data_IF_239484158902
#
_entry.id   IF_239484158902
#
_cell.length_a   1.000
_cell.length_b   1.000
_cell.length_c   1.000
_cell.angle_alpha   90.00
_cell.angle_beta   90.00
_cell.angle_gamma   90.00
#
_symmetry.space_group_name_H-M   'P 1'
#
loop_
_entity.id
_entity.type
_entity.pdbx_description
1 polymer ?
#
# COMPACT_ATOMS: atom_id res chain seq x y z
N UNK A 1 14.98 0.76 16.75
CA UNK A 1 13.72 1.55 15.70
C UNK A 1 13.49 0.16 14.91
N UNK A 2 13.40 -0.63 14.63
CA UNK A 2 12.84 -1.73 14.52
C UNK A 2 11.55 -2.53 15.56
N UNK A 3 11.92 -2.05 16.89
CA UNK A 3 10.79 -2.61 17.85
C UNK A 3 9.72 -1.45 17.76
N UNK A 4 10.12 -0.09 17.61
CA UNK A 4 9.16 1.37 17.84
C UNK A 4 8.29 0.75 16.05
N UNK A 5 8.85 0.79 15.12
CA UNK A 5 8.43 -0.11 14.00
C UNK A 5 7.02 -1.44 14.49
N UNK A 6 7.49 -2.10 14.57
CA UNK A 6 6.43 -3.61 15.27
C UNK A 6 5.28 -2.95 15.85
N UNK A 7 5.91 -1.88 17.16
CA UNK A 7 4.49 -1.37 17.95
C UNK A 7 3.61 -0.86 17.24
N UNK A 8 3.57 0.19 16.34
CA UNK A 8 3.28 0.75 15.14
C UNK A 8 2.15 0.11 14.75
N UNK A 9 3.06 -0.82 13.60
CA UNK A 9 2.40 -2.16 12.81
C UNK A 9 1.15 -2.95 13.43
N UNK A 10 1.65 -2.82 15.06
CA UNK A 10 0.48 -3.84 15.75
C UNK A 10 -0.46 -2.87 15.69
N UNK A 11 -0.81 -2.20 16.08
CA UNK A 11 -1.93 -1.37 16.12
C UNK A 11 -3.12 -0.57 15.47
N UNK A 12 -2.12 -1.07 14.10
CA UNK A 12 -3.09 -0.66 12.73
C UNK A 12 -4.17 -1.64 12.66
N UNK A 13 -5.27 -1.35 11.78
CA UNK A 13 -6.01 -2.40 11.60
C UNK A 13 -5.73 -3.07 10.33
N UNK A 14 -6.19 -4.51 9.71
CA UNK A 14 -6.36 -5.05 8.88
C UNK A 14 -7.24 -5.15 8.14
N UNK A 15 -7.43 -5.31 6.70
CA UNK A 15 -8.16 -5.25 6.02
C UNK A 15 -7.50 -6.67 5.09
N UNK A 16 -8.54 -7.60 4.89
CA UNK A 16 -7.82 -8.89 4.18
C UNK A 16 -8.82 -9.38 2.73
N UNK A 17 -8.60 -9.16 1.55
CA UNK A 17 -9.11 -9.07 0.56
C UNK A 17 -8.70 -10.97 0.26
N UNK A 18 -10.08 -11.27 -0.53
CA UNK A 18 -10.60 -12.53 -0.85
C UNK A 18 -10.45 -12.38 -2.34
N UNK A 19 -9.43 -12.89 -3.00
CA UNK A 19 -8.87 -12.67 -4.50
C UNK A 19 -8.79 -14.15 -5.17
N UNK A 20 -9.21 -14.76 -5.14
CA UNK A 20 -9.09 -16.31 -5.92
C UNK A 20 -8.58 -16.40 -7.38
N UNK A 21 -7.62 -16.08 -7.24
CA UNK A 21 -6.85 -15.81 -8.57
C UNK A 21 -5.37 -16.83 -8.63
N UNK A 22 -4.94 -17.02 -9.79
CA UNK A 22 -3.51 -17.91 -9.52
C UNK A 22 -2.54 -16.71 -9.24
N UNK A 23 -1.50 -17.12 -8.78
CA UNK A 23 -0.82 -16.35 -8.42
C UNK A 23 0.13 -15.97 -10.00
N UNK A 24 0.64 -14.86 -10.01
CA UNK A 24 1.04 -14.48 -11.32
C UNK A 24 1.55 -12.98 -10.98
N UNK A 25 2.73 -12.49 -12.01
CA UNK A 25 2.83 -10.81 -12.36
C UNK A 25 1.28 -10.26 -13.23
N UNK A 26 0.18 -10.91 -13.44
CA UNK A 26 -0.83 -10.62 -14.15
C UNK A 26 -2.02 -10.77 -13.72
N UNK A 27 -1.67 -11.32 -12.42
CA UNK A 27 -3.32 -11.29 -11.49
C UNK A 27 -3.29 -10.42 -11.08
N UNK A 28 -4.80 -10.57 -10.68
CA UNK A 28 -5.57 -9.46 -10.32
C UNK A 28 -5.15 -9.22 -8.49
N UNK A 29 -4.67 -10.07 -8.03
CA UNK A 29 -3.96 -9.33 -6.89
C UNK A 29 -2.87 -8.68 -7.03
N UNK A 30 -2.10 -8.96 -7.80
CA UNK A 30 -0.92 -8.31 -7.81
C UNK A 30 -1.55 -6.94 -8.82
N UNK A 31 -2.07 -6.92 -9.72
CA UNK A 31 -3.01 -5.22 -10.06
C UNK A 31 -3.87 -4.64 -8.96
N UNK A 32 -4.37 -4.97 -8.60
CA UNK A 32 -4.66 -4.40 -7.20
C UNK A 32 -3.41 -4.06 -6.24
N UNK A 33 -2.90 -4.65 -5.52
CA UNK A 33 -1.35 -4.41 -5.03
C UNK A 33 -0.51 -3.39 -5.86
N UNK A 34 -0.11 -3.61 -6.69
CA UNK A 34 0.46 -2.26 -7.71
C UNK A 34 -0.26 -1.03 -7.41
N UNK A 35 -1.90 -1.24 -7.80
CA UNK A 35 -1.99 0.62 -7.98
C UNK A 35 -2.43 0.79 -6.93
N UNK A 36 -3.03 0.09 -5.62
CA UNK A 36 -3.17 0.44 -4.26
C UNK A 36 -1.88 1.35 -3.46
N UNK A 37 -0.85 1.06 -3.82
CA UNK A 37 0.77 1.46 -3.52
C UNK A 37 0.93 2.47 -4.00
N UNK A 38 0.65 2.18 -5.62
CA UNK A 38 0.88 3.60 -6.69
C UNK A 38 -0.07 4.64 -5.79
N UNK A 39 -1.39 4.60 -6.41
CA UNK A 39 -1.93 5.12 -5.68
C UNK A 39 -1.86 6.26 -4.18
N UNK A 40 -1.64 5.59 -3.32
CA UNK A 40 -1.01 5.92 -1.98
C UNK A 40 0.24 6.49 -1.62
N UNK A 41 1.14 6.08 -2.66
CA UNK A 41 2.74 7.23 -2.43
C UNK A 41 2.84 8.51 -2.73
N UNK A 42 3.37 8.80 -1.67
CA UNK A 42 3.61 10.45 -2.11
C UNK A 42 4.76 10.70 -2.58
N UNK A 43 5.20 9.84 -3.37
CA UNK A 43 6.71 9.97 -4.20
C UNK A 43 6.54 10.36 -5.24
N UNK A 44 7.16 11.76 -5.71
CA UNK A 44 6.77 12.42 -6.47
C UNK A 44 5.59 13.05 -7.57
N UNK A 45 4.71 13.61 -6.42
CA UNK A 45 3.33 13.79 -6.59
C UNK A 45 2.26 13.94 -5.22
N UNK A 46 1.91 14.95 -5.59
CA UNK A 46 0.54 15.21 -4.67
C UNK A 46 0.34 14.10 -3.69
N UNK A 47 0.21 14.53 -2.50
CA UNK A 47 -0.13 13.59 -1.67
C UNK A 47 -1.98 13.45 -1.04
N UNK A 48 -2.64 12.54 -1.54
CA UNK A 48 -3.93 11.88 -1.07
C UNK A 48 -3.85 12.09 0.13
N UNK A 49 -2.78 11.66 0.81
CA UNK A 49 -2.47 11.03 2.33
C UNK A 49 -1.24 11.34 2.78
N UNK A 50 -1.19 12.78 3.43
CA UNK A 50 0.59 12.72 3.65
C UNK A 50 0.12 12.47 4.77
N UNK A 51 1.73 11.61 5.31
CA UNK A 51 2.08 11.22 6.88
C UNK A 51 2.36 11.93 7.81
N UNK A 52 2.13 12.18 8.44
CA UNK A 52 2.56 13.53 9.63
C UNK A 52 4.18 12.77 9.92
N UNK A 53 4.52 14.48 10.52
CA UNK A 53 5.93 14.37 10.71
C UNK A 53 6.80 13.50 11.82
N UNK A 54 5.91 12.46 11.92
CA UNK A 54 7.00 11.81 13.33
C UNK A 54 6.72 10.08 12.55
N UNK A 55 6.37 10.18 11.65
CA UNK A 55 6.74 9.27 10.50
C UNK A 55 8.08 8.69 10.51
N UNK A 56 8.13 7.06 11.46
CA UNK A 56 9.56 6.61 11.39
C UNK A 56 10.21 6.58 10.25
N UNK A 57 9.80 6.41 9.31
CA UNK A 57 10.34 6.61 7.80
C UNK A 57 11.48 7.50 7.43
N UNK A 58 11.38 8.52 8.13
CA UNK A 58 12.43 9.88 7.44
C UNK A 58 13.54 9.37 8.56
N UNK A 59 13.88 8.20 8.75
CA UNK A 59 15.11 7.12 10.15
C UNK A 59 15.63 6.23 8.80
N UNK A 60 14.55 5.60 7.37
CA UNK A 60 15.30 4.93 6.93
C UNK A 60 16.48 5.46 6.00
N UNK A 61 16.84 4.42 5.10
CA UNK A 61 18.25 4.34 4.56
C UNK A 61 17.66 4.74 2.79
N UNK A 62 16.78 4.46 2.76
CA UNK A 62 15.54 4.53 1.04
C UNK A 62 15.35 5.39 1.13
N UNK A 63 15.58 6.23 0.21
CA UNK A 63 14.64 7.45 -0.35
C UNK A 63 13.45 7.46 -0.64
N UNK A 64 12.77 6.11 -1.20
CA UNK A 64 11.76 5.68 -2.00
C UNK A 64 10.96 5.64 -0.39
N UNK A 65 10.92 4.90 0.27
CA UNK A 65 10.77 4.79 1.73
C UNK A 65 10.11 6.03 2.49
N UNK A 66 11.19 6.99 2.51
CA UNK A 66 11.23 8.15 2.92
C UNK A 66 10.08 8.94 2.71
N UNK A 67 10.61 9.17 1.43
CA UNK A 67 9.54 10.32 0.06
C UNK A 67 7.66 9.71 -0.11
N UNK A 68 7.80 8.36 -0.32
CA UNK A 68 6.62 7.61 -0.54
C UNK A 68 5.56 7.73 0.61
N UNK A 69 6.44 7.68 1.81
CA UNK A 69 4.99 7.85 3.31
C UNK A 69 4.94 6.31 3.29
N UNK A 70 5.14 5.20 2.77
CA UNK A 70 4.93 4.11 2.91
C UNK A 70 6.50 2.76 3.21
N UNK A 71 6.10 1.68 3.65
CA UNK A 71 6.80 0.66 3.87
C UNK A 71 6.99 -0.17 2.86
N UNK A 72 7.47 0.96 1.90
CA UNK A 72 7.85 -0.26 0.45
C UNK A 72 8.64 0.49 -0.05
N UNK A 73 8.86 -0.53 -1.55
CA UNK A 73 10.04 0.13 -2.40
C UNK A 73 9.64 -0.04 -3.52
N UNK A 74 8.36 -1.30 -3.70
CA UNK A 74 7.97 -1.34 -5.00
C UNK A 74 7.20 -0.86 -5.71
N UNK A 75 6.58 -0.32 -6.62
CA UNK A 75 5.16 0.36 -7.09
C UNK A 75 5.45 1.88 -7.03
N UNK A 76 6.06 2.48 -5.98
CA UNK A 76 5.91 3.90 -5.33
C UNK A 76 6.26 4.66 -6.09
N UNK A 77 6.72 4.56 -7.47
CA UNK A 77 6.81 5.44 -8.40
C UNK A 77 6.04 5.16 -9.63
N UNK A 78 5.28 3.99 -9.60
CA UNK A 78 4.34 4.35 -10.86
C UNK A 78 3.18 5.06 -10.86
N UNK A 79 2.32 5.01 -11.86
CA UNK A 79 0.99 6.03 -11.80
C UNK A 79 0.35 4.58 -11.71
N UNK A 80 -0.85 4.79 -11.07
CA UNK A 80 -1.96 4.03 -10.48
C UNK A 80 -3.39 3.83 -12.01
N UNK A 81 -3.49 3.05 -12.48
CA UNK A 81 -4.85 2.57 -13.72
C UNK A 81 -6.26 2.74 -12.18
N UNK A 82 -6.89 4.07 -12.89
CA UNK A 82 -8.31 4.05 -12.18
C UNK A 82 -9.08 3.09 -11.80
N UNK A 83 -8.94 1.85 -13.21
CA UNK A 83 -10.08 0.71 -13.02
C UNK A 83 -9.89 0.13 -11.80
N UNK A 84 -8.66 0.07 -11.32
CA UNK A 84 -8.72 -1.27 -10.27
C UNK A 84 -9.47 -0.53 -9.00
N UNK A 85 -9.86 0.06 -8.69
CA UNK A 85 -10.65 1.12 -7.67
C UNK A 85 -12.27 -0.14 -7.50
N UNK A 86 -12.70 -0.59 -9.11
CA UNK A 86 -13.88 -1.11 -9.04
C UNK A 86 -13.49 -2.71 -8.77
N UNK A 87 -12.09 -3.24 -9.29
CA UNK A 87 -11.65 -4.43 -8.36
C UNK A 87 -11.47 -4.86 -6.99
N UNK A 88 -10.95 -3.41 -6.49
CA UNK A 88 -10.38 -3.00 -5.45
C UNK A 88 -12.39 -3.48 -4.06
N UNK A 89 -12.91 -2.79 -5.05
CA UNK A 89 -14.35 -2.68 -4.46
C UNK A 89 -15.07 -4.09 -4.48
N UNK A 90 -15.21 -4.49 -5.58
CA UNK A 90 -15.57 -6.20 -5.49
C UNK A 90 -14.93 -7.19 -4.72
N UNK A 91 -13.61 -6.94 -4.44
CA UNK A 91 -12.44 -8.04 -3.46
C UNK A 91 -13.22 -7.69 -2.08
N UNK A 92 -13.44 -6.42 -1.64
CA UNK A 92 -13.83 -6.25 -0.62
C UNK A 92 -15.40 -6.69 -0.45
N UNK A 93 -16.47 -6.62 -1.34
CA UNK A 93 -17.62 -6.88 -1.11
C UNK A 93 -17.77 -8.51 -0.92
N UNK A 94 -16.39 -9.31 -1.22
CA UNK A 94 -16.60 -10.60 -1.43
C UNK A 94 -15.49 -11.04 -0.42
N UNK A 95 -15.16 -10.51 0.60
CA UNK A 95 -14.61 -10.72 1.95
C UNK A 95 -15.71 -10.93 2.80
N UNK A 96 -15.63 -12.09 3.34
CA UNK A 96 -16.76 -12.15 4.64
C UNK A 96 -16.06 -11.58 5.65
N UNK A 97 -16.47 -10.95 6.88
CA UNK A 97 -16.58 -10.41 7.85
C UNK A 97 -15.70 -11.39 8.80
N UNK A 98 -14.28 -11.33 8.84
CA UNK A 98 -13.78 -12.75 9.95
C UNK A 98 -14.42 -12.53 11.64
#
# INVERSE_FOLDING_TARGET
MERRVSEYLRDLPFLWLNVDDEPSAESQRAFIERNTIALLSNYHREAVDPRSGDWLGHHSRSKKIRKSGLWNVNHVDEDYDAEFLDDLSKAIENTEAV
#
